data_IF_729458096512
#
_entry.id   IF_729458096512
#
_cell.length_a   1.000
_cell.length_b   1.000
_cell.length_c   1.000
_cell.angle_alpha   90.00
_cell.angle_beta   90.00
_cell.angle_gamma   90.00
#
_symmetry.space_group_name_H-M   'P 1'
#
loop_
_entity.id
_entity.type
_entity.pdbx_description
1 polymer ?
#
# COMPACT_ATOMS: atom_id res chain seq x y z
N UNK A 1 8.12 21.46 -17.23
CA UNK A 1 7.12 21.21 -15.78
C UNK A 1 7.86 20.56 -14.43
N UNK A 2 8.06 21.24 -12.99
CA UNK A 2 8.86 20.40 -12.27
C UNK A 2 8.72 19.07 -12.17
N UNK A 3 9.80 18.33 -11.49
CA UNK A 3 9.92 16.98 -11.75
C UNK A 3 9.87 16.36 -10.17
N UNK A 4 8.84 15.72 -9.71
CA UNK A 4 8.44 15.46 -8.13
C UNK A 4 9.15 14.05 -7.98
N UNK A 5 9.98 13.94 -6.76
CA UNK A 5 10.89 13.64 -6.14
C UNK A 5 10.54 12.80 -4.98
N UNK A 6 10.91 11.50 -4.33
CA UNK A 6 10.80 11.31 -3.43
C UNK A 6 12.16 11.65 -2.63
N UNK A 7 12.15 12.08 -1.54
CA UNK A 7 13.01 12.73 -0.23
C UNK A 7 13.14 11.50 0.79
N UNK A 8 12.65 11.11 1.33
CA UNK A 8 12.07 10.37 2.45
C UNK A 8 11.12 9.99 2.72
N UNK A 9 11.04 8.34 3.29
CA UNK A 9 9.68 7.30 3.73
C UNK A 9 10.67 6.80 4.64
N UNK A 10 9.17 7.17 5.74
CA UNK A 10 9.05 6.04 7.17
C UNK A 10 7.85 5.37 7.21
N UNK A 11 8.07 4.46 8.18
CA UNK A 11 6.63 3.12 8.58
C UNK A 11 6.59 3.31 10.06
N UNK A 12 5.30 2.55 10.53
CA UNK A 12 5.11 1.84 11.64
C UNK A 12 5.32 0.83 11.56
N UNK A 13 5.53 -0.13 12.50
CA UNK A 13 5.60 -1.76 12.40
C UNK A 13 4.02 -2.22 11.82
N UNK A 14 3.61 -3.00 10.94
CA UNK A 14 2.46 -3.60 10.91
C UNK A 14 1.98 -4.46 11.90
N UNK A 15 1.00 -4.21 12.52
CA UNK A 15 0.44 -5.00 13.48
C UNK A 15 -0.75 -5.40 13.41
N UNK A 16 -0.92 -6.82 13.87
CA UNK A 16 -2.27 -7.15 13.85
C UNK A 16 -3.44 -7.08 14.17
N UNK A 17 -4.45 -6.78 13.00
CA UNK A 17 -5.74 -6.49 13.54
C UNK A 17 -6.23 -6.72 14.89
N UNK A 18 -7.17 -6.26 15.64
CA UNK A 18 -7.21 -6.83 17.06
C UNK A 18 -6.95 -7.69 18.19
N UNK A 19 -5.91 -8.07 17.56
CA UNK A 19 -4.53 -8.62 18.53
C UNK A 19 -3.24 -8.71 18.54
N UNK A 20 -2.73 -7.77 17.67
CA UNK A 20 -1.42 -7.37 17.32
C UNK A 20 -1.02 -6.20 18.04
N UNK A 21 0.35 -6.29 17.75
CA UNK A 21 1.17 -5.43 18.98
C UNK A 21 0.60 -3.80 19.14
N UNK A 22 -0.16 -3.15 17.83
CA UNK A 22 -1.09 -1.55 17.75
C UNK A 22 -2.23 -1.78 17.70
N UNK A 23 -3.09 -2.56 17.92
CA UNK A 23 -4.26 -2.97 18.00
C UNK A 23 -5.35 -2.19 18.75
N UNK A 24 -4.63 -1.02 20.08
CA UNK A 24 -4.83 -0.27 20.96
C UNK A 24 -4.75 1.20 20.34
N UNK A 25 -3.97 1.17 19.52
CA UNK A 25 -3.08 2.42 19.14
C UNK A 25 -4.46 3.63 18.30
N UNK A 26 -4.17 4.74 18.19
CA UNK A 26 -5.03 5.42 17.61
C UNK A 26 -4.39 6.03 16.13
N UNK A 27 -5.19 5.55 14.68
CA UNK A 27 -4.87 5.84 13.41
C UNK A 27 -4.25 7.21 13.36
N UNK A 28 -5.29 8.19 13.78
CA UNK A 28 -4.16 10.09 14.41
C UNK A 28 -2.81 9.99 13.90
N UNK A 29 -3.06 9.28 15.65
CA UNK A 29 -1.93 9.13 16.42
C UNK A 29 -0.48 8.62 15.43
N UNK A 30 -0.68 7.69 15.03
CA UNK A 30 0.17 6.58 14.25
C UNK A 30 0.76 7.48 12.95
N UNK A 31 -0.11 8.21 12.58
CA UNK A 31 0.04 8.73 11.34
C UNK A 31 0.68 10.10 11.71
N UNK A 32 0.21 10.52 12.19
CA UNK A 32 1.03 12.30 12.77
C UNK A 32 2.62 11.82 13.48
N UNK A 33 2.90 10.51 13.83
CA UNK A 33 4.54 10.16 14.27
C UNK A 33 4.98 10.04 13.17
N UNK A 34 4.72 9.37 11.87
CA UNK A 34 5.23 8.59 11.02
C UNK A 34 5.26 9.99 10.06
N UNK A 35 4.52 11.21 10.47
CA UNK A 35 4.79 12.23 9.23
C UNK A 35 5.68 13.09 9.84
N UNK A 36 5.41 12.95 11.29
CA UNK A 36 6.80 14.18 12.02
C UNK A 36 8.32 13.50 11.55
N UNK A 37 8.18 11.93 12.37
CA UNK A 37 9.76 11.19 11.57
C UNK A 37 10.00 11.34 10.06
N UNK A 38 9.21 11.68 9.54
CA UNK A 38 9.68 12.23 7.94
C UNK A 38 10.23 13.48 7.46
N UNK A 39 9.51 14.26 8.40
CA UNK A 39 10.32 15.37 8.46
C UNK A 39 11.04 15.94 9.03
N UNK A 40 11.26 15.12 10.60
CA UNK A 40 12.57 15.49 11.61
C UNK A 40 13.73 14.54 10.80
N UNK A 41 13.31 13.82 9.90
CA UNK A 41 14.95 12.92 9.16
C UNK A 41 15.76 13.93 8.10
N UNK A 42 14.99 14.92 7.55
CA UNK A 42 15.54 15.73 6.93
C UNK A 42 16.17 16.80 7.21
N UNK A 43 17.62 17.15 7.27
CA UNK A 43 17.92 17.80 7.74
C UNK A 43 17.73 19.15 7.60
N UNK A 44 17.39 20.47 7.90
CA UNK A 44 17.34 21.86 7.36
C UNK A 44 16.12 22.07 6.34
N UNK A 45 15.06 21.48 6.50
CA UNK A 45 13.68 21.49 5.92
C UNK A 45 12.71 22.22 7.04
N UNK A 46 12.34 23.08 6.55
CA UNK A 46 11.21 23.85 7.30
C UNK A 46 10.02 23.02 6.89
N UNK A 47 9.00 22.93 8.02
CA UNK A 47 7.82 21.77 8.34
C UNK A 47 6.93 23.16 7.43
N UNK A 48 7.18 25.04 7.79
CA UNK A 48 5.96 25.46 7.29
C UNK A 48 6.00 25.67 6.03
N UNK A 49 7.21 25.27 4.80
CA UNK A 49 7.53 24.96 3.57
C UNK A 49 6.37 23.81 2.79
N UNK A 50 5.73 22.95 3.72
CA UNK A 50 4.79 22.06 3.58
C UNK A 50 3.37 22.46 3.15
N UNK A 51 3.00 22.33 1.69
CA UNK A 51 1.65 22.88 1.02
C UNK A 51 0.93 21.83 1.34
N UNK A 52 0.77 20.98 1.25
CA UNK A 52 -0.32 20.11 1.68
C UNK A 52 0.09 19.07 2.69
N UNK A 53 -0.62 18.26 3.70
CA UNK A 53 -0.34 16.76 3.97
C UNK A 53 -1.66 15.75 3.80
N UNK A 54 -1.40 15.39 2.80
CA UNK A 54 -2.43 14.56 2.12
C UNK A 54 -2.40 12.83 2.42
N UNK A 55 -3.62 12.67 3.54
CA UNK A 55 -3.27 11.23 4.21
C UNK A 55 -4.04 10.30 3.69
N UNK A 56 -4.21 8.83 3.25
CA UNK A 56 -4.66 8.09 2.54
C UNK A 56 -5.39 7.37 3.70
N UNK A 57 -6.79 7.04 3.69
CA UNK A 57 -7.51 6.18 4.98
C UNK A 57 -8.56 5.36 3.67
N UNK A 58 -8.74 4.15 3.64
CA UNK A 58 -9.60 3.36 3.04
C UNK A 58 -11.03 3.41 3.88
N UNK A 59 -10.77 3.49 5.09
CA UNK A 59 -11.79 3.00 6.13
C UNK A 59 -12.06 4.68 6.40
N UNK A 60 -12.89 5.54 6.16
CA UNK A 60 -13.14 7.12 7.05
C UNK A 60 -14.23 6.46 7.73
N UNK A 61 -13.61 6.00 9.01
CA UNK A 61 -15.09 5.94 10.51
C UNK A 61 -13.71 5.94 11.86
N UNK A 62 -14.78 6.56 12.89
CA UNK A 62 -14.45 6.23 13.83
C UNK A 62 -12.85 7.78 13.97
N UNK A 63 -11.67 7.59 14.87
CA UNK A 63 -11.01 8.14 14.20
C UNK A 63 -9.82 8.71 13.24
N UNK A 64 -10.57 7.76 12.29
CA UNK A 64 -10.14 8.14 10.58
C UNK A 64 -11.10 8.71 10.05
N UNK A 65 -12.48 9.30 10.64
CA UNK A 65 -12.79 10.19 9.45
C UNK A 65 -12.89 11.88 9.97
N UNK A 66 -13.42 12.55 9.17
CA UNK A 66 -13.30 13.82 9.00
C UNK A 66 -12.19 14.12 8.02
N UNK A 67 -11.72 15.28 8.30
CA UNK A 67 -10.08 15.33 7.83
C UNK A 67 -8.83 14.90 8.35
N UNK A 68 -8.81 14.05 7.89
CA UNK A 68 -7.16 13.10 8.48
C UNK A 68 -6.36 13.92 8.48
N UNK A 69 -6.31 14.43 7.07
CA UNK A 69 -4.88 14.99 6.98
C UNK A 69 -4.59 16.31 7.52
N UNK A 70 -5.49 16.95 8.10
CA UNK A 70 -5.38 18.15 8.65
C UNK A 70 -5.37 17.82 10.37
N UNK A 71 -6.05 16.53 10.84
CA UNK A 71 -5.65 16.26 11.68
C UNK A 71 -4.32 15.83 12.18
N UNK A 72 -3.73 14.98 11.35
CA UNK A 72 -2.07 14.40 11.33
C UNK A 72 -1.68 15.85 11.37
N UNK A 73 -1.43 17.19 10.34
CA UNK A 73 -1.02 17.93 10.26
C UNK A 73 -0.39 18.33 11.79
N UNK A 74 -1.94 18.74 12.16
CA UNK A 74 -1.93 19.39 13.68
C UNK A 74 -0.66 18.34 15.42
N UNK A 75 -1.29 17.13 14.83
CA UNK A 75 -0.82 16.27 15.78
C UNK A 75 1.07 15.94 15.86
N UNK A 76 1.37 16.17 14.15
CA UNK A 76 2.79 16.03 14.08
C UNK A 76 3.30 17.76 14.67
N UNK A 77 2.58 18.50 14.84
CA UNK A 77 3.38 19.86 15.00
C UNK A 77 3.58 20.43 14.31
N UNK A 78 3.08 20.63 12.71
CA UNK A 78 3.50 21.71 11.93
C UNK A 78 2.62 22.60 12.27
N UNK A 79 3.44 24.12 11.69
CA UNK A 79 2.53 25.50 12.19
C UNK A 79 1.34 25.54 11.28
N UNK A 80 0.48 26.10 12.16
CA UNK A 80 -1.01 26.56 11.46
C UNK A 80 -1.53 26.85 10.14
N UNK A 81 -0.11 27.44 9.20
CA UNK A 81 -0.45 27.46 7.98
C UNK A 81 0.01 26.60 6.77
N UNK A 82 0.18 24.88 7.62
CA UNK A 82 0.32 23.63 7.29
C UNK A 82 -1.02 23.18 6.62
N UNK A 83 -1.57 23.10 5.84
CA UNK A 83 -3.21 22.54 5.08
C UNK A 83 -3.34 20.92 5.34
N UNK A 84 -4.15 20.59 5.31
CA UNK A 84 -4.03 18.82 5.09
C UNK A 84 -5.33 18.73 4.38
N UNK A 85 -5.33 17.48 3.64
CA UNK A 85 -6.78 16.77 3.11
C UNK A 85 -6.63 15.59 3.33
N UNK A 86 -7.57 14.77 3.27
CA UNK A 86 -7.73 13.42 3.41
C UNK A 86 -8.10 12.59 1.90
N UNK A 87 -7.67 11.21 1.47
CA UNK A 87 -8.27 10.93 0.61
C UNK A 87 -8.58 9.50 0.03
N UNK A 88 -9.28 8.83 -0.68
CA UNK A 88 -9.64 7.44 -0.43
C UNK A 88 -9.49 6.71 -1.42
N UNK A 89 -8.88 5.97 -2.06
CA UNK A 89 -8.83 5.01 -2.94
C UNK A 89 -8.49 3.22 -2.30
N UNK A 90 -9.41 2.92 -1.53
CA UNK A 90 -8.68 1.89 -0.68
C UNK A 90 -7.64 1.84 -0.61
N UNK A 91 -7.04 0.59 -0.80
CA UNK A 91 -5.85 -0.11 -0.74
C UNK A 91 -5.19 0.64 -1.21
N UNK A 92 -5.14 1.70 -2.37
CA UNK A 92 -4.25 2.71 -2.76
C UNK A 92 -4.26 4.16 -2.32
N UNK A 93 -4.93 4.22 -1.51
CA UNK A 93 -5.28 5.21 -0.82
C UNK A 93 -3.64 6.44 -0.49
N UNK A 94 -3.22 5.86 0.04
CA UNK A 94 -1.86 6.57 0.08
C UNK A 94 -0.70 6.67 -1.10
N UNK A 95 -0.74 5.56 -2.31
CA UNK A 95 0.01 5.97 -3.52
C UNK A 95 -0.67 6.95 -4.12
N UNK A 96 -2.03 6.66 -3.97
CA UNK A 96 -3.27 8.29 -4.69
C UNK A 96 -2.42 9.49 -4.12
N UNK A 97 -2.14 9.64 -2.50
CA UNK A 97 -1.33 10.75 -2.43
C UNK A 97 -0.30 11.37 -2.66
N UNK A 98 0.72 10.47 -3.02
CA UNK A 98 1.76 10.64 -3.99
C UNK A 98 1.73 10.92 -5.06
N UNK A 99 0.97 10.23 -5.63
CA UNK A 99 0.03 10.81 -7.29
C UNK A 99 -0.54 12.12 -7.10
N UNK A 100 -1.13 12.60 -6.05
CA UNK A 100 -1.55 13.95 -5.72
C UNK A 100 -0.39 14.69 -5.53
N UNK A 101 0.45 14.74 -4.82
CA UNK A 101 1.56 15.50 -4.64
C UNK A 101 2.67 15.73 -5.82
N UNK A 102 2.59 14.61 -6.34
CA UNK A 102 3.47 14.56 -7.99
C UNK A 102 2.62 15.20 -8.97
N UNK A 103 1.44 14.89 -9.03
CA UNK A 103 0.48 16.01 -9.97
C UNK A 103 0.57 17.74 -9.42
N UNK A 104 0.42 17.59 -7.80
CA UNK A 104 0.43 19.24 -7.90
C UNK A 104 1.55 19.80 -7.97
N UNK A 105 3.16 19.35 -7.60
CA UNK A 105 3.89 19.77 -8.04
C UNK A 105 4.60 19.67 -9.64
N UNK A 106 4.17 18.81 -10.93
CA UNK A 106 4.44 18.63 -12.13
C UNK A 106 3.45 20.21 -12.75
N UNK A 107 2.34 20.70 -12.03
CA UNK A 107 1.06 21.43 -12.08
C UNK A 107 2.23 23.20 -11.84
N UNK A 108 3.12 22.97 -10.94
CA UNK A 108 3.78 23.76 -10.66
C UNK A 108 2.31 24.88 -9.00
N UNK A 109 1.82 24.15 -8.58
CA UNK A 109 1.55 24.29 -7.23
C UNK A 109 1.95 24.02 -6.33
N UNK A 110 3.48 24.26 -6.00
CA UNK A 110 4.30 24.48 -4.97
C UNK A 110 5.54 23.21 -4.78
N UNK A 111 5.94 23.32 -3.83
CA UNK A 111 7.32 22.56 -3.50
C UNK A 111 7.65 21.23 -3.44
N UNK A 112 6.57 21.53 -1.94
CA UNK A 112 6.73 20.15 -0.38
C UNK A 112 5.48 20.09 -0.14
N UNK A 113 5.61 18.73 -0.21
CA UNK A 113 3.66 17.40 -0.03
C UNK A 113 4.29 16.51 1.11
N UNK A 114 3.64 16.37 1.60
CA UNK A 114 3.54 14.88 2.77
C UNK A 114 2.42 14.53 2.03
N UNK A 115 3.01 12.60 1.62
CA UNK A 115 1.57 11.79 1.44
C UNK A 115 2.18 10.47 2.27
N UNK A 116 1.22 10.75 2.91
CA UNK A 116 0.89 9.94 4.11
C UNK A 116 -0.49 8.62 4.25
N UNK A 117 -0.34 7.63 4.43
CA UNK A 117 -1.66 7.11 4.72
C UNK A 117 -1.42 5.99 5.90
N UNK A 118 -2.75 5.62 6.28
CA UNK A 118 -3.06 4.66 7.93
C UNK A 118 -3.98 4.13 7.77
N UNK A 119 -3.73 2.76 8.12
CA UNK A 119 -5.37 1.81 8.61
C UNK A 119 -4.92 1.21 9.65
N UNK A 120 -6.24 1.36 10.81
CA UNK A 120 -5.82 1.12 12.14
C UNK A 120 -7.36 0.22 11.66
N UNK A 121 -7.87 -0.96 11.27
CA UNK A 121 -8.99 -2.21 11.37
C UNK A 121 -8.98 -2.62 12.61
N UNK A 122 -8.45 -2.27 13.56
CA UNK A 122 -8.61 -2.59 15.18
C UNK A 122 -9.70 -1.30 15.64
N UNK A 123 -9.79 -0.65 15.15
CA UNK A 123 -10.28 0.84 15.76
C UNK A 123 -11.34 1.20 14.81
N UNK A 124 -11.88 0.92 13.57
CA UNK A 124 -12.57 1.05 12.17
C UNK A 124 -13.65 0.25 12.29
N UNK A 125 -12.79 -0.97 12.38
CA UNK A 125 -14.12 -2.43 12.27
C UNK A 125 -15.36 -2.14 12.51
N UNK A 126 -16.26 -2.35 12.23
CA UNK A 126 -18.00 -2.90 12.37
C UNK A 126 -18.59 -1.18 12.70
N UNK A 127 -17.91 -0.03 12.21
CA UNK A 127 -18.22 1.16 12.14
C UNK A 127 -18.41 2.36 11.03
N UNK A 128 -17.53 1.10 9.89
CA UNK A 128 -17.03 1.79 8.64
C UNK A 128 -18.46 1.57 7.78
N UNK A 129 -19.02 0.40 7.74
CA UNK A 129 -19.61 -0.23 6.43
C UNK A 129 -21.36 -0.54 6.99
N UNK A 130 -22.49 0.04 6.94
CA UNK A 130 -23.59 -0.58 7.23
C UNK A 130 -24.46 -1.24 6.26
N UNK A 131 -24.58 -2.40 5.63
CA UNK A 131 -25.20 -3.09 4.51
C UNK A 131 -26.63 -2.63 4.43
N UNK A 132 -27.45 -2.30 5.27
CA UNK A 132 -28.68 -1.99 5.12
C UNK A 132 -29.09 -0.71 4.80
N UNK A 133 -28.18 0.20 5.37
CA UNK A 133 -28.22 1.83 4.86
C UNK A 133 -27.21 2.17 3.86
N UNK A 134 -25.95 1.60 3.96
CA UNK A 134 -24.83 2.60 2.93
C UNK A 134 -24.54 1.60 1.40
N UNK A 135 -25.85 0.60 1.16
CA UNK A 135 -25.30 -0.03 -0.03
C UNK A 135 -26.95 0.67 -0.97
N UNK A 136 -26.15 1.09 -2.09
CA UNK A 136 -27.05 1.93 -3.18
C UNK A 136 -28.04 0.76 -3.41
N UNK A 137 -28.85 0.95 -3.43
CA UNK A 137 -30.43 -0.29 -3.58
C UNK A 137 -29.78 -0.34 -5.77
N UNK A 138 -29.51 0.75 -6.13
CA UNK A 138 -29.41 0.81 -7.44
C UNK A 138 -28.79 -0.67 -8.20
N UNK A 139 -27.47 -1.07 -6.97
CA UNK A 139 -26.74 -2.06 -7.47
C UNK A 139 -27.18 -3.70 -7.14
N UNK A 140 -28.52 -3.29 -7.03
CA UNK A 140 -29.38 -4.98 -6.57
C UNK A 140 -31.18 -4.71 -7.42
N UNK A 141 -30.75 -4.02 -7.91
CA UNK A 141 -32.21 -3.75 -9.22
C UNK A 141 -31.42 -4.45 -10.18
N UNK A 142 -32.55 -5.57 -10.43
CA UNK A 142 -32.46 -6.89 -11.55
C UNK A 142 -32.62 -6.36 -12.91
N UNK A 143 -33.83 -5.09 -12.99
CA UNK A 143 -33.80 -4.50 -14.03
C UNK A 143 -32.53 -3.24 -14.34
N UNK A 144 -31.67 -3.20 -14.14
CA UNK A 144 -30.59 -2.49 -14.55
C UNK A 144 -29.14 -3.69 -15.11
N UNK A 145 -29.66 -4.35 -15.65
CA UNK A 145 -28.20 -5.17 -16.20
C UNK A 145 -27.19 -4.23 -16.80
N UNK A 146 -27.43 -2.82 -16.96
CA UNK A 146 -26.00 -1.37 -17.50
C UNK A 146 -25.32 -1.01 -16.19
N UNK A 147 -25.78 -1.48 -14.73
CA UNK A 147 -24.86 -1.05 -13.92
C UNK A 147 -24.34 -2.11 -13.36
N UNK A 148 -22.68 -1.79 -12.88
CA UNK A 148 -21.91 -2.94 -12.25
C UNK A 148 -22.64 -3.26 -11.10
N UNK A 149 -22.85 -4.62 -11.27
CA UNK A 149 -23.52 -5.27 -10.17
C UNK A 149 -22.12 -5.92 -9.04
N UNK A 150 -22.45 -6.09 -8.23
CA UNK A 150 -21.37 -7.01 -6.83
C UNK A 150 -20.42 -4.98 -6.76
N UNK A 151 -20.85 -4.54 -6.48
CA UNK A 151 -20.30 -3.07 -6.20
C UNK A 151 -19.41 -3.51 -4.82
N UNK A 152 -20.02 -3.64 -4.28
CA UNK A 152 -19.68 -4.46 -2.52
C UNK A 152 -19.41 -5.39 -2.43
N UNK A 153 -18.83 -6.24 -3.02
CA UNK A 153 -18.36 -7.79 -2.80
C UNK A 153 -17.70 -8.06 -1.96
N UNK A 154 -17.53 -9.44 -1.01
CA UNK A 154 -16.36 -9.23 -0.32
C UNK A 154 -15.26 -9.75 -0.96
N UNK A 155 -14.15 -8.95 -0.92
CA UNK A 155 -12.51 -8.99 -1.58
C UNK A 155 -12.62 -10.45 -1.32
N UNK A 156 -12.41 -11.40 -0.41
CA UNK A 156 -11.93 -12.80 -0.26
C UNK A 156 -12.72 -13.43 -1.52
N UNK A 157 -14.63 -13.09 -1.88
CA UNK A 157 -15.13 -13.33 -2.68
C UNK A 157 -14.60 -13.31 -4.39
N UNK A 158 -14.22 -12.01 -4.31
CA UNK A 158 -13.48 -11.48 -5.55
C UNK A 158 -12.24 -12.46 -5.87
N UNK A 159 -11.52 -12.54 -5.18
CA UNK A 159 -10.29 -13.44 -4.97
C UNK A 159 -10.05 -15.16 -5.13
N UNK A 160 -11.34 -16.08 -4.82
CA UNK A 160 -12.09 -16.87 -5.38
C UNK A 160 -12.88 -16.60 -6.68
N UNK A 161 -13.23 -16.14 -7.31
CA UNK A 161 -13.44 -15.41 -8.67
C UNK A 161 -12.46 -15.41 -10.05
N UNK A 162 -11.26 -14.86 -9.32
CA UNK A 162 -10.21 -14.79 -9.84
C UNK A 162 -9.39 -16.33 -10.13
N UNK A 163 -9.70 -16.86 -8.97
CA UNK A 163 -8.97 -18.78 -8.76
C UNK A 163 -9.92 -19.03 -10.08
N UNK A 164 -10.80 -18.85 -9.92
CA UNK A 164 -11.66 -19.76 -10.66
C UNK A 164 -11.75 -19.22 -12.41
N UNK A 165 -11.21 -17.82 -12.98
CA UNK A 165 -10.95 -17.65 -14.15
C UNK A 165 -10.25 -17.96 -14.89
N UNK A 166 -8.76 -17.65 -14.36
CA UNK A 166 -7.34 -18.00 -14.42
C UNK A 166 -6.78 -19.42 -13.96
N UNK A 167 -8.01 -20.21 -13.45
CA UNK A 167 -7.36 -21.24 -13.11
C UNK A 167 -6.28 -21.94 -12.40
N UNK A 168 -6.36 -20.67 -11.00
CA UNK A 168 -5.27 -20.80 -10.26
C UNK A 168 -5.47 -21.95 -9.17
N UNK A 169 -4.52 -22.69 -9.36
CA UNK A 169 -4.73 -24.09 -8.42
C UNK A 169 -4.52 -23.34 -6.73
N UNK A 170 -4.66 -24.40 -5.82
CA UNK A 170 -4.59 -24.08 -4.28
C UNK A 170 -2.92 -24.24 -4.09
N UNK A 171 -2.30 -25.38 -4.65
CA UNK A 171 -1.12 -25.28 -4.30
C UNK A 171 -0.08 -24.27 -4.88
N UNK A 172 -0.66 -23.74 -6.07
CA UNK A 172 0.13 -22.58 -6.74
C UNK A 172 0.01 -21.32 -5.90
N UNK A 173 -0.90 -20.97 -5.05
CA UNK A 173 -1.16 -20.23 -4.43
C UNK A 173 -0.44 -19.94 -3.05
N UNK A 174 -0.28 -21.82 -2.71
CA UNK A 174 0.40 -21.81 -0.77
C UNK A 174 1.91 -21.78 -1.23
N UNK A 175 2.17 -22.32 -2.49
CA UNK A 175 3.33 -22.41 -3.18
C UNK A 175 4.21 -20.30 -2.81
N UNK A 176 3.29 -19.64 -3.61
CA UNK A 176 3.70 -18.50 -3.64
C UNK A 176 3.43 -17.66 -2.58
N UNK A 177 2.55 -18.07 -1.32
CA UNK A 177 2.55 -17.47 0.02
C UNK A 177 3.51 -18.26 0.75
N UNK A 178 4.21 -19.19 0.98
CA UNK A 178 4.98 -19.84 1.07
C UNK A 178 6.53 -18.82 0.80
N UNK A 179 6.94 -18.44 -0.35
CA UNK A 179 7.64 -17.65 -1.13
C UNK A 179 7.79 -16.39 -0.37
N UNK A 180 6.77 -15.39 -0.21
CA UNK A 180 6.57 -14.44 0.31
C UNK A 180 6.98 -14.32 2.35
N UNK A 181 6.70 -15.55 2.20
CA UNK A 181 7.19 -15.58 4.12
C UNK A 181 8.51 -16.03 4.37
N UNK A 182 8.75 -16.82 3.38
CA UNK A 182 10.56 -16.89 3.25
C UNK A 182 11.19 -15.84 2.79
N UNK A 183 10.88 -14.95 1.82
CA UNK A 183 11.41 -13.30 1.92
C UNK A 183 11.55 -12.61 2.83
N UNK A 184 10.01 -12.43 3.30
CA UNK A 184 10.27 -11.40 4.62
C UNK A 184 11.19 -12.04 5.63
N UNK A 185 11.20 -13.17 5.94
CA UNK A 185 11.91 -13.74 7.49
C UNK A 185 13.00 -13.36 6.91
N UNK A 186 13.96 -13.92 5.18
CA UNK A 186 15.07 -13.86 5.22
C UNK A 186 15.52 -12.14 5.25
N UNK A 187 14.83 -11.11 5.06
CA UNK A 187 15.00 -9.51 4.99
C UNK A 187 14.97 -9.03 6.49
N UNK A 188 13.96 -9.79 7.27
CA UNK A 188 13.75 -9.45 8.49
C UNK A 188 15.25 -9.39 9.47
N UNK A 189 16.00 -11.37 9.32
CA UNK A 189 17.25 -11.47 9.70
C UNK A 189 18.14 -10.83 9.32
N UNK A 190 18.59 -10.33 7.81
CA UNK A 190 19.41 -9.25 7.32
C UNK A 190 19.25 -8.04 7.86
N UNK A 191 18.27 -7.50 9.13
CA UNK A 191 17.95 -5.95 9.32
C UNK A 191 17.03 -5.23 7.91
N UNK A 192 16.99 -5.87 7.12
CA UNK A 192 16.34 -4.75 5.74
C UNK A 192 14.81 -4.01 6.31
N UNK A 193 14.13 -4.46 6.88
CA UNK A 193 12.87 -3.66 7.44
C UNK A 193 13.63 -2.70 8.60
N UNK A 194 14.75 -2.85 9.27
CA UNK A 194 15.26 -1.36 10.49
C UNK A 194 15.33 -0.29 9.49
N UNK A 195 15.67 -0.01 8.33
CA UNK A 195 15.96 1.06 7.38
C UNK A 195 14.50 2.02 7.17
N UNK A 196 13.41 1.26 7.04
CA UNK A 196 12.36 1.76 7.39
C UNK A 196 11.17 1.36 8.18
N UNK A 197 11.62 0.92 9.45
CA UNK A 197 10.56 0.91 10.50
C UNK A 197 10.67 1.85 11.35
N UNK A 198 10.06 2.71 11.71
CA UNK A 198 9.92 3.67 13.49
C UNK A 198 9.56 3.17 14.01
N UNK A 199 10.65 2.73 15.62
CA UNK A 199 9.72 1.59 16.49
C UNK A 199 8.83 2.80 17.21
N UNK A 200 7.53 1.63 17.48
CA UNK A 200 6.62 2.91 18.16
C UNK A 200 6.31 2.02 19.66
N UNK A 201 6.55 3.19 20.76
CA UNK A 201 5.65 2.92 21.81
C UNK A 201 4.30 2.43 21.91
N UNK A 202 3.91 1.22 22.15
CA UNK A 202 2.35 1.30 22.55
C UNK A 202 1.22 1.59 23.60
N UNK A 203 0.48 1.29 23.68
CA UNK A 203 -0.83 2.08 25.08
C UNK A 203 0.10 1.09 25.81
N UNK A 204 0.05 -0.10 25.98
CA UNK A 204 0.55 -1.15 26.87
C UNK A 204 2.27 -0.67 27.81
N UNK A 205 2.83 0.23 26.95
CA UNK A 205 4.56 0.85 27.30
C UNK A 205 5.23 0.12 26.35
N UNK A 206 5.09 -1.16 25.65
CA UNK A 206 6.00 -2.05 24.72
C UNK A 206 6.81 -0.91 23.85
N UNK A 207 7.87 -1.21 23.29
CA UNK A 207 8.86 -1.04 21.87
C UNK A 207 8.29 -1.80 21.20
N UNK A 208 7.72 -1.65 20.09
CA UNK A 208 7.19 -2.46 19.11
C UNK A 208 8.02 -1.95 17.49
N UNK A 209 8.74 -3.14 17.01
CA UNK A 209 9.72 -2.25 16.00
C UNK A 209 10.02 -3.43 14.79
N UNK A 210 9.15 -4.35 14.53
CA UNK A 210 8.78 -5.49 13.99
C UNK A 210 7.18 -5.55 13.81
N UNK A 211 7.24 -6.10 12.59
CA UNK A 211 6.04 -6.40 11.82
C UNK A 211 5.53 -7.58 12.69
N UNK A 212 4.27 -8.23 13.14
CA UNK A 212 3.95 -9.04 13.68
C UNK A 212 3.10 -10.29 12.64
N UNK A 213 3.30 -10.00 11.33
CA UNK A 213 2.81 -11.05 10.58
C UNK A 213 4.26 -11.84 9.89
N UNK A 214 5.19 -11.83 9.74
CA UNK A 214 5.86 -12.77 9.83
C UNK A 214 6.01 -13.93 10.62
N UNK A 215 6.09 -15.35 10.10
CA UNK A 215 5.77 -16.58 10.44
C UNK A 215 7.26 -17.70 10.10
N UNK A 216 8.41 -18.04 10.85
CA UNK A 216 9.24 -19.00 11.36
C UNK A 216 8.20 -20.27 10.41
N UNK A 217 8.68 -20.86 9.71
CA UNK A 217 8.50 -22.62 9.66
C UNK A 217 7.01 -22.36 8.05
N UNK A 218 6.69 -21.12 7.71
CA UNK A 218 5.69 -21.23 7.11
C UNK A 218 5.97 -22.45 5.36
N UNK A 219 5.64 -23.50 5.41
CA UNK A 219 6.01 -24.21 4.00
C UNK A 219 4.49 -24.45 3.38
N UNK A 220 4.51 -25.02 2.32
CA UNK A 220 3.66 -25.18 1.47
C UNK A 220 2.77 -26.48 2.14
N UNK A 221 3.40 -27.67 2.94
CA UNK A 221 2.79 -28.39 3.38
C UNK A 221 1.86 -28.04 4.74
N UNK A 222 2.53 -26.89 5.92
CA UNK A 222 1.51 -26.12 6.02
C UNK A 222 0.19 -25.86 6.20
N UNK A 223 0.74 -24.62 5.05
CA UNK A 223 -0.50 -24.26 4.43
C UNK A 223 -1.52 -24.59 3.74
N UNK A 224 -1.24 -25.99 2.82
CA UNK A 224 -2.26 -26.96 2.20
C UNK A 224 -3.00 -27.65 3.62
N UNK A 225 -2.57 -27.64 4.62
CA UNK A 225 -3.88 -28.40 6.12
C UNK A 225 -4.95 -26.61 6.19
N UNK A 226 -4.47 -25.56 5.61
CA UNK A 226 -5.59 -24.76 6.17
C UNK A 226 -6.75 -25.26 5.52
N UNK A 227 -7.74 -24.58 6.19
CA UNK A 227 -9.20 -24.30 5.53
C UNK A 227 -9.58 -23.48 4.58
N UNK A 228 -10.47 -23.35 3.49
CA UNK A 228 -10.87 -22.10 3.06
C UNK A 228 -11.58 -21.28 3.58
N UNK A 229 -11.59 -19.87 3.21
CA UNK A 229 -12.64 -18.91 4.43
C UNK A 229 -13.40 -18.38 3.96
N UNK A 230 -13.61 -18.01 1.91
CA UNK A 230 -14.81 -17.43 1.69
C UNK A 230 -15.85 -18.51 1.13
N UNK A 231 -15.11 -19.13 0.84
CA UNK A 231 -16.59 -20.62 0.15
C UNK A 231 -16.00 -21.75 0.07
N UNK A 232 -16.93 -22.56 0.70
CA UNK A 232 -16.77 -23.75 1.01
C UNK A 232 -15.79 -24.56 0.67
N UNK A 233 -16.07 -24.99 -0.93
CA UNK A 233 -15.05 -25.62 -1.89
C UNK A 233 -13.96 -24.51 -2.39
N UNK A 234 -13.57 -23.43 -1.35
CA UNK A 234 -12.27 -22.74 -2.22
C UNK A 234 -11.44 -22.66 -2.55
N UNK A 235 -10.59 -22.43 -2.43
CA UNK A 235 -8.68 -22.02 -2.69
C UNK A 235 -8.40 -20.82 -1.65
N UNK A 236 -8.96 -19.69 -1.60
CA UNK A 236 -8.86 -18.94 -0.82
C UNK A 236 -8.27 -19.43 1.13
N UNK A 237 -7.21 -19.20 1.70
CA UNK A 237 -6.74 -19.90 3.12
C UNK A 237 -6.55 -18.39 3.98
N UNK A 238 -6.32 -18.22 5.09
CA UNK A 238 -5.78 -17.34 5.86
C UNK A 238 -4.33 -17.52 5.77
N UNK A 239 -3.77 -18.59 5.56
CA UNK A 239 -2.31 -18.62 4.40
C UNK A 239 -1.77 -18.10 3.30
N UNK A 240 -3.01 -18.14 2.07
CA UNK A 240 -2.76 -17.49 1.02
C UNK A 240 -2.87 -16.15 0.75
N UNK A 241 -3.55 -15.21 1.82
CA UNK A 241 -4.26 -13.85 1.65
C UNK A 241 -3.20 -13.25 3.16
N UNK A 242 -3.73 -12.30 2.46
CA UNK A 242 -3.55 -10.98 3.39
C UNK A 242 -3.57 -10.83 4.96
N UNK A 243 -3.26 -10.27 5.80
CA UNK A 243 -4.51 -10.42 7.23
C UNK A 243 -4.92 -9.15 7.69
N UNK A 244 -6.09 -9.14 8.06
CA UNK A 244 -6.12 -7.60 8.62
C UNK A 244 -5.14 -7.01 9.12
N UNK A 245 -4.69 -5.71 9.12
CA UNK A 245 -3.64 -5.15 9.88
C UNK A 245 -3.77 -3.46 10.07
N UNK A 246 -3.02 -3.10 11.36
CA UNK A 246 -3.23 -1.49 11.89
C UNK A 246 -1.48 -1.30 11.58
N UNK A 247 -1.38 0.20 11.24
CA UNK A 247 -0.41 0.82 11.00
C UNK A 247 -0.48 2.07 9.96
N UNK A 248 0.88 2.84 9.82
CA UNK A 248 0.58 3.90 9.02
C UNK A 248 2.29 4.47 8.17
N UNK A 249 2.03 5.27 7.52
CA UNK A 249 3.00 5.28 6.45
C UNK A 249 3.13 6.52 6.10
N UNK A 250 4.18 7.39 5.79
CA UNK A 250 4.49 8.73 5.15
C UNK A 250 5.54 8.80 4.47
N UNK A 251 5.89 9.65 3.28
CA UNK A 251 6.61 10.23 2.57
C UNK A 251 6.86 11.50 2.16
N UNK A 252 7.76 11.74 2.49
CA UNK A 252 8.16 13.65 1.45
C UNK A 252 8.16 13.53 0.29
N UNK A 253 7.80 14.16 -0.61
CA UNK A 253 7.72 14.15 -2.27
C UNK A 253 7.88 16.30 -2.69
N UNK A 254 8.85 16.18 -2.86
CA UNK A 254 9.61 17.40 -3.68
C UNK A 254 9.92 17.87 -4.71
N UNK A 255 9.44 19.02 -5.18
CA UNK A 255 10.13 18.94 -6.46
C UNK A 255 11.65 19.25 -6.68
N UNK A 256 12.00 18.60 -7.74
CA UNK A 256 13.86 18.25 -7.87
C UNK A 256 14.81 19.51 -7.96
N UNK A 257 14.06 20.93 -8.06
CA UNK A 257 14.32 22.02 -7.86
C UNK A 257 14.54 22.27 -6.59
N UNK A 258 13.52 22.58 -5.94
CA UNK A 258 13.59 22.55 -4.47
C UNK A 258 14.92 21.91 -3.11
N UNK A 259 14.99 20.52 -3.82
CA UNK A 259 15.53 19.35 -3.58
C UNK A 259 17.03 19.55 -3.61
N UNK A 260 17.56 20.12 -4.69
CA UNK A 260 18.47 20.65 -5.08
C UNK A 260 19.01 22.34 -4.15
N UNK A 261 18.27 23.08 -4.10
CA UNK A 261 18.52 24.68 -3.41
C UNK A 261 18.82 24.09 -2.03
N UNK A 262 17.88 22.62 -1.55
CA UNK A 262 18.15 22.44 0.25
C UNK A 262 19.66 21.34 0.26
N UNK A 263 20.27 21.19 -0.85
CA UNK A 263 20.90 20.32 -1.20
C UNK A 263 20.68 18.57 -0.54
N UNK A 264 19.28 18.42 -0.80
CA UNK A 264 18.98 17.08 -0.28
C UNK A 264 19.17 16.00 -0.51
N UNK A 265 19.48 15.10 -0.35
CA UNK A 265 19.78 13.64 -1.27
C UNK A 265 18.41 13.11 -1.73
N UNK A 266 17.89 13.18 -2.77
CA UNK A 266 16.50 12.82 -4.09
C UNK A 266 16.85 10.84 -4.32
N UNK A 267 15.76 10.29 -3.50
CA UNK A 267 15.72 9.42 -3.41
C UNK A 267 15.28 8.32 -5.10
N UNK A 268 14.61 9.21 -5.60
CA UNK A 268 14.02 8.75 -6.55
C UNK A 268 13.13 9.70 -7.37
N UNK A 269 13.20 9.63 -8.73
CA UNK A 269 12.16 10.83 -9.35
C UNK A 269 11.13 9.70 -9.86
N UNK A 270 9.66 10.45 -9.91
CA UNK A 270 8.54 9.79 -9.88
C UNK A 270 7.86 9.78 -11.53
N UNK A 271 8.64 8.90 -11.93
CA UNK A 271 8.06 8.90 -13.30
C UNK A 271 6.71 9.00 -14.34
N UNK A 272 6.07 8.11 -14.05
CA UNK A 272 4.45 7.58 -14.48
C UNK A 272 4.04 6.73 -13.21
N UNK A 273 1.91 7.45 -13.65
CA UNK A 273 1.09 6.42 -12.87
C UNK A 273 0.33 6.30 -14.19
N UNK A 274 -0.36 4.66 -13.65
CA UNK A 274 -1.31 4.16 -14.43
C UNK A 274 -2.60 3.94 -13.37
N UNK A 275 -3.60 4.10 -14.10
CA UNK A 275 -4.46 3.92 -13.38
C UNK A 275 -5.95 2.97 -13.82
N UNK A 276 -6.48 2.19 -13.74
CA UNK A 276 -7.35 1.32 -14.44
C UNK A 276 -8.93 1.30 -13.65
N UNK A 277 -9.98 0.99 -14.23
CA UNK A 277 -11.13 0.18 -13.85
C UNK A 277 -11.37 -1.27 -14.61
N UNK A 278 -11.73 -2.28 -13.76
CA UNK A 278 -12.19 -3.74 -13.93
C UNK A 278 -13.39 -3.59 -13.64
N UNK A 279 -14.53 -5.18 -13.77
CA UNK A 279 -15.59 -5.31 -12.94
C UNK A 279 -15.08 -5.69 -11.54
N UNK A 280 -16.07 -5.21 -10.61
CA UNK A 280 -15.93 -5.50 -9.18
C UNK A 280 -15.38 -6.90 -8.83
N UNK A 281 -15.68 -7.74 -9.45
CA UNK A 281 -16.02 -9.11 -9.03
C UNK A 281 -14.93 -9.82 -8.84
N UNK A 282 -13.78 -9.15 -9.69
CA UNK A 282 -12.54 -9.68 -10.24
C UNK A 282 -11.51 -8.37 -10.34
N UNK A 283 -11.83 -7.89 -9.05
CA UNK A 283 -10.98 -6.68 -8.84
C UNK A 283 -9.56 -7.12 -8.69
N UNK A 284 -8.98 -7.82 -7.97
CA UNK A 284 -7.71 -8.67 -7.75
C UNK A 284 -6.74 -8.88 -9.28
N UNK A 285 -7.17 -8.46 -10.45
CA UNK A 285 -6.79 -8.18 -11.84
C UNK A 285 -6.41 -6.72 -11.86
N UNK A 286 -7.42 -6.03 -11.71
CA UNK A 286 -7.05 -4.65 -11.58
C UNK A 286 -5.67 -3.91 -12.15
N UNK A 287 -4.10 -4.33 -11.92
CA UNK A 287 -3.39 -4.00 -11.84
C UNK A 287 -2.67 -3.93 -13.18
N UNK A 288 -3.06 -5.14 -13.78
CA UNK A 288 -2.78 -5.59 -15.49
C UNK A 288 -2.84 -4.45 -16.39
N UNK A 289 -3.97 -3.54 -16.65
CA UNK A 289 -4.45 -2.63 -16.98
C UNK A 289 -3.36 -0.98 -16.36
N UNK A 290 -3.50 -1.22 -15.24
CA UNK A 290 -2.79 0.14 -14.49
C UNK A 290 -1.26 -0.55 -14.81
N UNK A 291 -0.70 -1.20 -14.70
CA UNK A 291 0.32 -1.77 -14.93
C UNK A 291 0.86 -1.28 -16.71
N UNK A 292 -0.27 -1.42 -17.43
CA UNK A 292 0.10 -1.35 -19.30
C UNK A 292 -0.03 0.17 -18.84
N UNK A 293 -0.89 0.96 -18.33
CA UNK A 293 -0.81 2.55 -18.80
C UNK A 293 0.41 3.15 -18.72
N UNK A 294 0.93 2.76 -16.92
CA UNK A 294 2.21 3.06 -16.62
C UNK A 294 3.09 3.56 -17.41
N UNK A 295 3.44 1.89 -17.66
CA UNK A 295 4.65 1.97 -18.77
C UNK A 295 4.56 2.28 -19.68
N UNK A 296 3.65 2.74 -20.81
CA UNK A 296 3.11 3.42 -21.96
C UNK A 296 3.52 4.88 -21.86
N UNK A 297 3.19 4.98 -20.65
CA UNK A 297 3.40 6.85 -20.14
C UNK A 297 4.70 6.88 -19.68
N UNK A 298 5.70 5.85 -19.35
CA UNK A 298 7.30 5.92 -19.32
C UNK A 298 7.91 5.74 -20.17
N UNK A 299 7.32 5.42 -21.58
CA UNK A 299 7.94 4.57 -22.28
C UNK A 299 8.97 3.51 -22.60
N UNK A 300 8.58 2.81 -21.17
CA UNK A 300 8.85 1.61 -20.75
C UNK A 300 8.34 -0.02 -21.20
N UNK A 301 9.21 -0.85 -21.06
CA UNK A 301 8.32 -2.31 -20.69
C UNK A 301 9.02 -2.84 -19.20
N UNK A 302 8.13 -4.22 -19.37
CA UNK A 302 8.19 -4.99 -18.18
C UNK A 302 9.55 -4.80 -17.88
N UNK A 303 10.83 -5.76 -19.09
CA UNK A 303 12.09 -6.08 -18.82
C UNK A 303 12.73 -4.68 -18.25
N UNK A 304 12.52 -3.62 -18.46
CA UNK A 304 12.77 -2.27 -18.15
C UNK A 304 13.01 -2.00 -16.45
N UNK A 305 12.25 -3.02 -15.80
CA UNK A 305 11.98 -2.69 -14.56
C UNK A 305 12.80 -3.62 -13.89
N UNK A 306 13.96 -3.40 -12.70
CA UNK A 306 14.64 -4.31 -11.60
C UNK A 306 13.54 -4.50 -10.83
N UNK A 307 12.74 -4.19 -9.80
CA UNK A 307 11.89 -4.44 -8.90
C UNK A 307 10.36 -4.02 -9.20
N UNK A 308 9.81 -4.79 -8.74
CA UNK A 308 8.03 -4.45 -8.69
C UNK A 308 7.92 -5.29 -7.54
N UNK A 309 7.26 -4.01 -6.69
CA UNK A 309 6.43 -4.07 -5.48
C UNK A 309 4.96 -4.19 -5.99
N UNK A 310 4.62 -5.90 -5.96
CA UNK A 310 3.06 -5.88 -5.93
C UNK A 310 1.89 -6.01 -5.17
N UNK A 311 1.11 -5.53 -4.65
CA UNK A 311 0.60 -6.01 -3.28
C UNK A 311 -0.36 -6.96 -3.14
N UNK A 312 0.18 -8.35 -2.07
CA UNK A 312 -0.35 -9.34 -2.61
C UNK A 312 -1.52 -9.40 -1.02
N UNK A 313 -2.86 -9.03 -1.45
CA UNK A 313 -4.29 -9.22 -1.02
C UNK A 313 -4.62 -10.36 -1.01
N UNK A 314 -4.20 -11.22 -1.98
CA UNK A 314 -4.37 -12.63 -2.43
C UNK A 314 -3.44 -12.94 -3.14
N UNK A 315 -2.64 -14.67 -3.04
CA UNK A 315 -1.98 -15.24 -3.90
C UNK A 315 -2.45 -15.41 -5.13
N UNK A 316 -4.00 -15.80 -5.02
CA UNK A 316 -4.88 -16.07 -5.80
C UNK A 316 -4.77 -14.58 -7.52
N UNK A 317 -4.57 -13.84 -6.70
CA UNK A 317 -4.35 -12.75 -8.04
C UNK A 317 -3.03 -12.23 -8.34
N UNK A 318 -2.09 -12.48 -7.45
CA UNK A 318 -0.71 -12.11 -7.99
C UNK A 318 0.18 -12.97 -9.01
N UNK A 319 -0.37 -14.51 -8.98
CA UNK A 319 -0.03 -15.28 -9.96
C UNK A 319 -0.18 -14.70 -11.50
N UNK A 320 -1.84 -14.40 -11.90
CA UNK A 320 -2.32 -13.91 -13.31
C UNK A 320 -1.93 -12.69 -13.78
N UNK A 321 -1.46 -11.96 -12.53
CA UNK A 321 -1.05 -10.26 -13.29
C UNK A 321 0.65 -10.96 -13.76
N UNK A 322 1.15 -11.48 -12.66
CA UNK A 322 2.47 -11.78 -13.46
C UNK A 322 2.45 -12.16 -14.59
N UNK A 323 1.99 -13.42 -14.37
CA UNK A 323 1.61 -13.91 -16.32
C UNK A 323 1.45 -13.21 -17.48
N UNK A 324 0.47 -12.51 -17.19
CA UNK A 324 -0.66 -11.25 -18.22
C UNK A 324 0.40 -10.49 -18.46
N UNK A 325 0.86 -9.93 -17.56
CA UNK A 325 2.02 -8.85 -17.71
C UNK A 325 3.89 -9.35 -17.88
N UNK A 326 3.94 -10.17 -17.69
CA UNK A 326 5.47 -10.83 -18.19
C UNK A 326 6.09 -10.92 -16.48
N UNK A 327 5.90 -10.55 -15.62
CA UNK A 327 6.66 -10.04 -14.15
C UNK A 327 7.31 -11.94 -13.54
N UNK A 328 8.51 -11.52 -13.70
CA UNK A 328 9.36 -12.64 -13.38
C UNK A 328 9.15 -12.64 -11.77
N UNK A 329 8.79 -13.75 -11.63
CA UNK A 329 8.35 -14.19 -10.40
C UNK A 329 9.48 -14.25 -8.74
N UNK A 330 10.56 -14.51 -9.82
CA UNK A 330 12.03 -14.85 -9.03
C UNK A 330 12.85 -14.02 -8.71
N UNK A 331 12.77 -13.06 -10.36
CA UNK A 331 13.82 -12.07 -9.85
C UNK A 331 13.34 -10.48 -9.75
N UNK A 332 12.06 -10.33 -9.94
CA UNK A 332 11.40 -9.10 -10.08
C UNK A 332 10.65 -8.91 -8.58
N UNK A 333 9.75 -9.83 -8.54
CA UNK A 333 8.41 -9.70 -7.85
C UNK A 333 8.45 -9.97 -6.27
N UNK A 334 8.21 -8.55 -5.32
CA UNK A 334 8.73 -8.27 -4.26
C UNK A 334 9.66 -9.32 -3.58
N UNK A 335 10.80 -8.79 -3.35
CA UNK A 335 12.24 -9.51 -3.09
C UNK A 335 12.02 -9.67 -1.86
N UNK A 336 11.90 -8.72 -1.15
CA UNK A 336 11.88 -8.71 0.61
C UNK A 336 10.35 -9.32 0.98
N UNK A 337 9.36 -10.11 0.48
CA UNK A 337 8.61 -10.58 0.58
C UNK A 337 7.31 -9.34 0.43
N UNK A 338 5.89 -9.86 0.96
CA UNK A 338 4.95 -8.85 0.25
C UNK A 338 3.65 -8.91 1.73
N UNK A 339 2.72 -8.38 1.33
CA UNK A 339 1.13 -8.16 2.09
C UNK A 339 1.12 -9.58 2.77
N UNK A 340 1.01 -10.54 2.12
CA UNK A 340 0.90 -11.84 2.89
C UNK A 340 1.90 -12.22 4.07
N UNK A 341 2.83 -11.61 4.15
CA UNK A 341 4.00 -11.88 5.05
C UNK A 341 3.89 -11.11 5.97
N UNK A 342 4.24 -10.01 5.41
CA UNK A 342 3.93 -8.34 6.53
C UNK A 342 2.90 -7.85 6.81
N UNK A 343 1.74 -7.71 5.68
CA UNK A 343 0.50 -7.43 6.32
C UNK A 343 -0.10 -6.45 5.53
N UNK A 344 -1.25 -5.83 5.24
CA UNK A 344 -2.29 -4.97 4.37
C UNK A 344 -3.10 -3.73 5.63
N UNK A 345 -2.34 -2.70 6.00
CA UNK A 345 -3.35 -1.66 6.62
C UNK A 345 -3.64 -0.69 5.35
N UNK A 346 -4.67 -1.53 4.98
CA UNK A 346 -5.07 -0.58 3.62
C UNK A 346 -4.82 0.92 3.05
N UNK A 347 -4.99 1.91 3.88
CA UNK A 347 -4.58 3.38 3.47
C UNK A 347 -3.19 3.20 3.61
N UNK A 348 -2.27 2.61 4.43
CA UNK A 348 -0.82 2.77 4.46
C UNK A 348 0.43 2.31 3.37
N UNK A 349 -0.82 1.24 2.55
CA UNK A 349 -0.19 0.45 2.09
C UNK A 349 1.08 0.83 0.73
N UNK A 350 0.49 1.83 0.45
CA UNK A 350 1.08 2.15 -1.06
C UNK A 350 2.65 3.25 -0.56
N UNK A 351 2.34 3.89 0.54
CA UNK A 351 3.88 4.60 0.89
C UNK A 351 4.79 3.31 1.57
N UNK A 352 4.37 2.14 2.27
CA UNK A 352 5.11 1.39 2.65
C UNK A 352 6.45 0.26 1.64
N UNK A 353 5.15 0.28 0.65
CA UNK A 353 5.46 -0.24 -1.00
C UNK A 353 6.63 0.17 -1.65
N UNK A 354 6.29 1.73 -1.26
CA UNK A 354 7.47 2.80 -1.78
C UNK A 354 8.32 2.91 -0.94
N UNK A 355 8.70 2.96 0.45
CA UNK A 355 9.75 2.67 1.34
C UNK A 355 10.48 1.32 0.85
N UNK A 356 9.70 0.37 1.09
CA UNK A 356 10.18 -0.62 0.41
C UNK A 356 11.03 -1.10 -0.90
N UNK A 357 10.36 -0.51 -2.20
CA UNK A 357 11.09 -0.63 -3.13
C UNK A 357 12.40 0.21 -3.48
N UNK A 358 12.49 1.62 -2.69
CA UNK A 358 13.55 2.36 -2.66
C UNK A 358 14.66 1.33 -1.72
N UNK A 359 14.51 1.37 -0.75
CA UNK A 359 15.46 0.35 0.04
C UNK A 359 15.54 -0.94 -1.11
N UNK A 360 14.69 -1.43 -1.52
CA UNK A 360 14.94 -2.76 -2.60
C UNK A 360 16.14 -2.29 -3.16
N UNK A 361 15.82 -1.16 -4.28
CA UNK A 361 16.55 -0.70 -5.35
C UNK A 361 18.10 -0.26 -4.89
N UNK A 362 18.06 0.38 -3.84
CA UNK A 362 19.45 0.40 -3.26
C UNK A 362 20.19 -0.48 -2.36
N UNK A 363 19.73 -1.47 -2.22
CA UNK A 363 20.35 -2.71 -1.76
C UNK A 363 20.96 -3.81 -3.30
N UNK A 364 20.10 -3.59 -3.82
CA UNK A 364 20.37 -4.10 -4.87
C UNK A 364 21.10 -3.84 -6.62
N UNK A 365 21.48 -2.35 -6.12
CA UNK A 365 22.09 -1.19 -6.96
C UNK A 365 21.63 -1.45 -8.45
N UNK A 366 19.91 -1.23 -8.13
CA UNK A 366 19.20 -1.24 -9.21
C UNK A 366 18.53 -0.07 -9.51
N UNK A 367 18.13 0.33 -10.09
CA UNK A 367 17.64 1.54 -11.08
C UNK A 367 15.95 1.77 -11.24
N UNK A 368 15.31 1.27 -11.50
CA UNK A 368 13.56 1.18 -12.04
C UNK A 368 13.17 0.17 -11.18
N UNK A 369 12.35 0.74 -10.33
CA UNK A 369 11.00 0.11 -9.68
C UNK A 369 9.80 0.30 -9.90
N UNK A 370 8.87 -0.33 -9.38
CA UNK A 370 7.06 0.00 -9.74
C UNK A 370 6.46 -0.65 -8.61
N UNK A 371 5.89 0.12 -7.75
CA UNK A 371 4.73 -0.02 -6.90
C UNK A 371 3.38 -0.01 -7.63
N UNK A 372 2.88 -1.58 -7.29
CA UNK A 372 1.44 -1.25 -8.16
C UNK A 372 0.57 -2.62 -6.63
N UNK A 373 -0.73 -2.55 -7.02
CA UNK A 373 -1.88 -2.93 -6.27
C UNK A 373 -3.37 -2.74 -7.46
N UNK A 374 -3.93 -3.83 -6.45
CA UNK A 374 -5.54 -3.89 -6.75
C UNK A 374 -5.87 -2.50 -5.76
N UNK A 375 -7.38 -2.42 -6.09
CA UNK A 375 -8.20 -1.24 -5.33
C UNK A 375 -9.84 -2.24 -5.34
N UNK A 376 -9.89 -2.16 -4.36
CA UNK A 376 -11.77 -2.45 -4.23
C UNK A 376 -12.49 -1.67 -5.12
N UNK A 377 -13.94 -2.45 -5.56
CA UNK A 377 -14.85 -1.57 -6.26
C UNK A 377 -14.35 -1.61 -7.64
N UNK A 378 -13.24 -2.89 -7.90
CA UNK A 378 -12.78 -2.85 -9.35
C UNK A 378 -11.93 -1.87 -10.53
N UNK A 379 -10.60 -1.54 -9.32
CA UNK A 379 -9.66 -0.83 -10.31
C UNK A 379 -8.29 -1.00 -9.43
N UNK A 380 -7.18 -0.75 -10.05
CA UNK A 380 -5.97 -1.04 -10.26
C UNK A 380 -4.88 0.35 -10.39
N UNK A 381 -3.84 0.16 -9.73
CA UNK A 381 -2.69 1.51 -9.46
C UNK A 381 -1.61 0.80 -9.31
N UNK A 382 -0.77 1.42 -10.62
CA UNK A 382 0.94 1.44 -10.71
C UNK A 382 1.66 3.02 -11.08
N UNK A 383 2.99 3.17 -10.22
CA UNK A 383 3.62 3.96 -10.32
C UNK A 383 4.86 3.07 -10.55
N UNK A 384 5.78 4.42 -11.30
CA UNK A 384 7.15 3.82 -11.57
C UNK A 384 8.10 4.67 -11.09
N UNK A 385 8.58 4.53 -10.73
CA UNK A 385 9.77 4.83 -9.76
C UNK A 385 11.62 4.86 -10.38
N UNK A 386 12.28 5.72 -10.50
CA UNK A 386 13.78 5.79 -11.25
C UNK A 386 14.69 6.41 -9.54
N UNK A 387 15.71 5.61 -9.45
CA UNK A 387 16.23 5.65 -8.38
C UNK A 387 17.51 6.97 -8.89
N UNK A 388 17.88 7.80 -8.02
CA UNK A 388 18.74 8.73 -8.33
C UNK A 388 20.04 8.06 -7.77
#
# INVERSE_FOLDING_TARGET
>A
MPTPVVIATRRTPIGRAFKGSLAAERPDDLAALVTGAVVDSVEGFDPAEIEDVIVGAAIQAGPQSMNLGRVVAALAGFPETVPGSTVNRFCASSLQAVRVAANAIAAGEGDAYIAAGVECVSQVNGRAFDPEIDVNPRFADPDRADYVNDMYIPMGMTAENVADRWDVSREAMDSYAALSQARALESREDGFFAREILPVRNAAGAVVEADDGIRPGTTTEVLAGLKPVFKEDGRVTAGNSCPLNDGAAAALIMSEERAGELELPIRARILATGLSGVAPEIMGVGPIEAIRIALRRAGMTVADLDIVELNEAFAAQVLPICDEVGIDIERQLNPHGGAIALGHPFGMTGVRMLGTLLNGLETADAQVGMVTMCVAGGQGMATIFERT
#
